data_IF_918231530265
#
_entry.id   IF_918231530265
#
_cell.length_a   1.000
_cell.length_b   1.000
_cell.length_c   1.000
_cell.angle_alpha   90.00
_cell.angle_beta   90.00
_cell.angle_gamma   90.00
#
_symmetry.space_group_name_H-M   'P 1'
#
loop_
_entity.id
_entity.type
_entity.pdbx_description
1 polymer ?
#
# COMPACT_ATOMS: atom_id res chain seq x y z
N UNK A 1 -11.74 -24.06 -5.42
CA UNK A 1 -10.24 -23.28 -5.18
C UNK A 1 -9.43 -24.37 -4.64
N UNK A 2 -8.96 -25.10 -5.23
CA UNK A 2 -7.74 -26.72 -4.89
C UNK A 2 -7.41 -25.99 -3.17
N UNK A 3 -7.56 -26.89 -2.57
CA UNK A 3 -7.27 -26.45 -1.13
C UNK A 3 -5.70 -26.12 -0.78
N UNK A 4 -4.41 -26.78 -1.52
CA UNK A 4 -2.84 -25.96 -2.22
C UNK A 4 -2.98 -24.56 -2.09
N UNK A 5 -3.73 -24.37 -3.29
CA UNK A 5 -3.92 -22.95 -3.54
C UNK A 5 -4.42 -21.74 -2.34
N UNK A 6 -5.21 -22.00 -1.75
CA UNK A 6 -5.33 -21.16 -0.39
C UNK A 6 -4.48 -21.51 0.73
N UNK A 7 -3.40 -22.97 1.08
CA UNK A 7 -2.43 -22.34 1.59
C UNK A 7 -1.32 -21.57 1.25
N UNK A 8 -1.17 -21.98 0.20
CA UNK A 8 0.07 -21.18 -0.41
C UNK A 8 -0.27 -19.45 -0.08
N UNK A 9 -1.48 -19.03 -0.65
CA UNK A 9 -1.93 -17.55 -0.65
C UNK A 9 -1.85 -17.19 1.36
N UNK A 10 -2.23 -18.19 1.55
CA UNK A 10 -1.82 -18.12 3.61
C UNK A 10 -0.18 -17.85 3.65
N UNK A 11 0.42 -18.81 3.34
CA UNK A 11 1.72 -18.63 3.59
C UNK A 11 2.42 -17.23 3.02
N UNK A 12 2.14 -17.24 2.01
CA UNK A 12 2.29 -14.79 0.88
C UNK A 12 1.73 -14.45 2.39
N UNK A 13 0.49 -14.28 2.51
CA UNK A 13 -0.12 -13.36 3.85
C UNK A 13 0.63 -13.60 4.70
N UNK A 14 1.23 -14.46 5.22
CA UNK A 14 1.68 -14.19 6.38
C UNK A 14 3.18 -13.53 5.91
N UNK A 15 3.85 -13.98 4.98
CA UNK A 15 5.19 -13.55 4.78
C UNK A 15 4.73 -12.09 4.63
N UNK A 16 3.77 -11.07 4.17
CA UNK A 16 3.56 -10.32 3.74
C UNK A 16 3.63 -9.42 5.42
N UNK A 17 2.68 -9.86 5.80
CA UNK A 17 3.21 -9.24 7.86
C UNK A 17 3.76 -9.12 8.14
N UNK A 18 4.84 -10.61 8.05
CA UNK A 18 5.86 -10.38 8.71
C UNK A 18 6.99 -9.60 8.66
N UNK A 19 7.17 -9.50 7.15
CA UNK A 19 8.02 -8.29 6.05
C UNK A 19 7.45 -7.34 6.56
N UNK A 20 6.52 -6.63 6.59
CA UNK A 20 5.81 -5.01 6.92
C UNK A 20 6.00 -5.22 8.55
N UNK A 21 5.94 -6.20 9.19
CA UNK A 21 6.35 -5.35 10.90
C UNK A 21 7.62 -5.49 11.44
N UNK A 22 8.70 -6.15 10.06
CA UNK A 22 10.09 -6.05 10.15
C UNK A 22 10.56 -4.44 9.79
N UNK A 23 10.08 -4.35 8.63
CA UNK A 23 10.45 -2.83 7.98
C UNK A 23 10.20 -2.04 9.07
N UNK A 24 8.59 -1.74 9.75
CA UNK A 24 8.21 -1.18 10.63
C UNK A 24 9.20 -1.12 11.92
N UNK A 25 9.32 -1.83 12.80
CA UNK A 25 10.23 -2.26 13.82
C UNK A 25 11.77 -1.79 13.57
N UNK A 26 12.26 -2.15 12.46
CA UNK A 26 13.62 -1.34 12.27
C UNK A 26 13.75 -0.40 11.91
N UNK A 27 12.87 0.82 11.26
CA UNK A 27 12.68 2.01 10.67
C UNK A 27 12.49 2.61 12.13
N UNK A 28 11.58 1.98 12.73
CA UNK A 28 11.28 2.65 14.04
C UNK A 28 12.45 2.81 15.02
N UNK A 29 13.04 1.86 15.28
CA UNK A 29 14.38 1.61 15.45
C UNK A 29 15.24 2.40 15.58
N UNK A 30 15.72 2.69 14.37
CA UNK A 30 16.93 3.44 13.14
C UNK A 30 16.54 5.06 13.67
N UNK A 31 14.68 5.55 14.00
CA UNK A 31 14.52 6.86 14.07
C UNK A 31 14.48 7.09 16.15
N UNK A 32 14.28 6.14 16.77
CA UNK A 32 14.64 6.16 18.21
C UNK A 32 16.23 6.30 18.16
N UNK A 33 17.09 5.51 17.70
CA UNK A 33 18.74 5.24 17.72
C UNK A 33 18.90 6.79 17.11
N UNK A 34 18.79 7.34 15.79
CA UNK A 34 19.32 8.34 15.23
C UNK A 34 18.77 9.78 15.94
N UNK A 35 17.48 10.12 16.86
CA UNK A 35 17.37 10.67 17.58
C UNK A 35 17.61 10.89 19.20
N UNK A 36 17.47 9.98 19.58
CA UNK A 36 17.52 9.65 21.05
C UNK A 36 19.09 9.37 21.10
N UNK A 37 20.16 8.57 20.50
CA UNK A 37 21.13 7.83 20.58
C UNK A 37 22.53 8.63 19.70
N UNK A 38 21.89 9.91 18.71
CA UNK A 38 22.95 10.44 17.79
C UNK A 38 23.42 9.29 17.15
N UNK A 39 23.26 8.36 17.27
CA UNK A 39 24.08 6.97 16.54
C UNK A 39 22.58 6.54 15.35
N UNK A 40 22.52 6.13 13.89
CA UNK A 40 21.91 5.61 13.42
C UNK A 40 22.19 3.97 12.54
N UNK A 41 21.68 3.53 12.27
CA UNK A 41 21.49 2.19 11.65
C UNK A 41 21.74 2.14 10.63
N UNK A 42 23.46 2.30 9.49
CA UNK A 42 23.30 2.58 7.99
C UNK A 42 22.60 1.73 7.42
N UNK A 43 22.69 0.18 8.05
CA UNK A 43 22.39 -0.65 6.94
C UNK A 43 20.55 -1.20 7.30
N UNK A 44 20.11 -0.38 7.72
CA UNK A 44 18.63 -0.46 8.58
C UNK A 44 18.21 0.09 7.34
N UNK A 45 18.30 1.19 6.34
CA UNK A 45 17.39 1.58 5.22
C UNK A 45 18.00 0.60 4.37
N UNK A 46 18.77 0.24 3.92
CA UNK A 46 19.33 -1.04 2.79
C UNK A 46 18.21 -2.08 2.72
N UNK A 47 18.42 -2.77 3.86
CA UNK A 47 17.43 -4.15 4.34
C UNK A 47 16.30 -3.99 4.07
N UNK A 48 15.67 -2.81 4.79
CA UNK A 48 14.19 -2.48 4.57
C UNK A 48 14.01 -2.21 3.02
N UNK A 49 14.66 -1.38 2.43
CA UNK A 49 14.77 -1.75 1.20
C UNK A 49 14.36 -2.98 0.25
N UNK A 50 15.53 -3.98 0.88
CA UNK A 50 14.88 -5.02 0.10
C UNK A 50 14.06 -5.82 0.31
N UNK A 51 13.54 -6.02 2.09
CA UNK A 51 12.23 -6.32 2.03
C UNK A 51 11.21 -5.90 1.60
N UNK A 52 11.21 -5.05 1.47
CA UNK A 52 9.91 -3.86 1.15
C UNK A 52 9.82 -4.79 -0.84
N UNK A 53 10.63 -4.33 -1.13
CA UNK A 53 10.38 -5.33 -2.60
C UNK A 53 10.09 -6.80 -2.84
N UNK A 54 10.01 -7.58 -1.72
CA UNK A 54 9.61 -8.79 -1.36
C UNK A 54 8.25 -8.82 -1.41
N UNK A 55 8.01 -7.81 -0.45
CA UNK A 55 6.64 -7.77 0.02
C UNK A 55 5.64 -6.93 -0.62
N UNK A 56 6.08 -6.15 -1.10
CA UNK A 56 5.30 -5.18 -2.35
C UNK A 56 5.19 -6.31 -4.06
N UNK A 57 5.71 -7.43 -3.96
CA UNK A 57 5.86 -8.68 -4.95
C UNK A 57 4.62 -9.35 -4.43
N UNK A 58 5.12 -9.97 -3.37
CA UNK A 58 3.73 -11.07 -2.83
C UNK A 58 2.61 -10.65 -2.54
N UNK A 59 2.47 -9.20 -2.15
CA UNK A 59 1.29 -8.42 -1.74
C UNK A 59 0.51 -8.37 -2.86
N UNK A 60 1.13 -7.71 -3.58
CA UNK A 60 0.20 -7.73 -5.49
C UNK A 60 -0.58 -9.07 -5.36
N UNK A 61 0.49 -9.54 -5.64
CA UNK A 61 -0.08 -11.39 -6.10
C UNK A 61 -1.60 -11.45 -4.87
N UNK A 62 -1.67 -11.53 -3.98
CA UNK A 62 -2.47 -11.91 -2.83
C UNK A 62 -3.24 -10.78 -2.88
N UNK A 63 -3.26 -9.50 -3.20
CA UNK A 63 -4.02 -8.58 -3.63
C UNK A 63 -5.20 -9.07 -4.71
N UNK A 64 -4.77 -9.39 -6.07
CA UNK A 64 -5.16 -9.72 -7.25
C UNK A 64 -5.93 -10.65 -6.66
N UNK A 65 -5.21 -12.05 -5.85
CA UNK A 65 -6.25 -13.24 -5.96
C UNK A 65 -7.22 -12.91 -4.78
N UNK A 66 -7.53 -11.85 -4.06
CA UNK A 66 -8.61 -11.13 -2.92
C UNK A 66 -9.67 -10.78 -3.97
N UNK A 67 -9.65 -10.66 -5.44
CA UNK A 67 -9.95 -9.20 -5.89
C UNK A 67 -9.89 -7.83 -5.29
N UNK A 68 -9.42 -7.84 -4.29
CA UNK A 68 -9.23 -6.51 -4.10
C UNK A 68 -8.80 -5.34 -4.95
N UNK A 69 -9.85 -4.54 -5.11
CA UNK A 69 -9.95 -3.33 -6.11
C UNK A 69 -8.98 -2.45 -4.68
N UNK A 70 -8.18 -2.21 -4.83
CA UNK A 70 -7.48 -1.94 -3.15
C UNK A 70 -7.39 0.01 -3.13
N UNK A 71 -8.09 0.55 -2.38
CA UNK A 71 -7.95 1.75 -1.54
C UNK A 71 -9.36 2.58 -1.99
N UNK A 72 -9.68 2.55 -2.76
CA UNK A 72 -11.08 3.75 -2.98
C UNK A 72 -12.03 3.11 -3.00
N UNK A 73 -12.31 2.05 -3.49
CA UNK A 73 -13.87 1.88 -2.67
C UNK A 73 -14.22 1.40 -1.57
N UNK A 74 -13.34 0.72 -1.03
CA UNK A 74 -13.62 0.47 0.51
C UNK A 74 -13.76 1.76 1.56
N UNK A 75 -13.24 2.94 1.18
CA UNK A 75 -13.50 4.12 1.70
C UNK A 75 -14.86 4.67 1.95
N UNK A 76 -15.09 4.74 0.06
CA UNK A 76 -16.04 5.33 -0.64
C UNK A 76 -17.33 4.32 -0.34
N UNK A 77 -17.11 2.98 0.07
CA UNK A 77 -18.26 2.56 0.37
C UNK A 77 -18.72 2.86 1.97
N UNK A 78 -18.33 3.40 2.57
CA UNK A 78 -18.41 3.75 4.50
C UNK A 78 -18.94 4.78 4.53
N UNK A 79 -18.83 5.85 3.41
CA UNK A 79 -19.24 7.21 3.09
C UNK A 79 -21.35 7.24 3.34
N UNK A 80 -21.82 8.28 3.74
CA UNK A 80 -23.34 8.85 3.61
C UNK A 80 -23.26 8.63 2.24
N UNK A 81 -24.47 8.24 1.49
CA UNK A 81 -24.85 8.34 0.36
C UNK A 81 -24.29 10.22 -0.44
N UNK A 82 -24.89 11.21 0.48
CA UNK A 82 -24.24 12.04 0.28
C UNK A 82 -22.60 12.54 -0.24
N UNK A 83 -22.23 12.14 0.83
CA UNK A 83 -20.70 12.40 0.67
C UNK A 83 -19.98 11.30 -0.75
N UNK A 84 -20.52 10.00 -0.66
CA UNK A 84 -19.95 8.87 -1.91
C UNK A 84 -20.29 9.99 -2.97
N UNK A 85 -21.74 11.20 -3.35
CA UNK A 85 -22.35 11.68 -4.50
C UNK A 85 -21.03 12.99 -4.71
N UNK A 86 -20.85 13.60 -3.41
CA UNK A 86 -19.58 14.59 -4.03
C UNK A 86 -18.50 14.18 -3.97
N UNK A 87 -17.72 13.48 -3.51
CA UNK A 87 -16.29 12.30 -4.29
C UNK A 87 -16.65 12.41 -5.51
N UNK A 88 -17.42 11.71 -6.00
CA UNK A 88 -18.04 11.79 -7.16
C UNK A 88 -17.77 12.76 -8.02
N UNK A 89 -18.49 13.13 -8.10
CA UNK A 89 -18.83 14.93 -8.98
C UNK A 89 -17.31 15.58 -8.77
N UNK A 90 -15.99 15.86 -7.65
CA UNK A 90 -15.45 15.97 -7.48
C UNK A 90 -14.02 15.17 -8.31
N UNK A 91 -14.26 13.80 -8.53
CA UNK A 91 -13.16 12.75 -9.05
C UNK A 91 -13.83 12.95 -10.67
N UNK A 92 -14.96 13.35 -11.03
CA UNK A 92 -15.38 13.48 -12.90
C UNK A 92 -14.55 14.71 -12.76
N UNK A 93 -14.84 16.01 -11.80
CA UNK A 93 -14.33 17.04 -12.25
C UNK A 93 -13.01 17.41 -12.29
N UNK A 94 -12.40 16.48 -11.70
CA UNK A 94 -10.79 16.40 -11.74
C UNK A 94 -10.01 15.43 -13.26
N UNK A 95 -11.07 14.73 -13.47
CA UNK A 95 -10.52 14.03 -14.85
C UNK A 95 -11.12 14.97 -16.04
N UNK A 96 -12.06 15.58 -16.33
CA UNK A 96 -12.20 16.61 -17.30
C UNK A 96 -11.14 17.80 -17.36
N UNK A 97 -10.92 18.38 -16.19
CA UNK A 97 -9.85 19.68 -15.83
C UNK A 97 -8.73 18.59 -16.34
N UNK A 98 -8.13 17.50 -16.20
CA UNK A 98 -6.92 16.79 -16.61
C UNK A 98 -6.99 16.52 -17.96
N UNK A 99 -8.31 16.45 -18.59
CA UNK A 99 -8.57 16.35 -20.02
C UNK A 99 -8.12 17.79 -21.06
N UNK A 100 -8.48 18.55 -19.99
CA UNK A 100 -8.56 19.79 -20.71
C UNK A 100 -6.91 20.25 -20.64
N UNK A 101 -5.99 20.38 -19.78
CA UNK A 101 -5.29 20.90 -19.73
C UNK A 101 -4.12 19.79 -20.33
N UNK A 102 -4.59 18.65 -20.73
CA UNK A 102 -3.98 17.66 -21.63
C UNK A 102 -3.81 18.38 -23.59
N UNK A 103 -5.03 18.87 -23.26
CA UNK A 103 -5.43 19.36 -24.62
C UNK A 103 -4.72 20.95 -24.84
N UNK A 104 -4.62 21.31 -23.87
CA UNK A 104 -4.10 22.56 -24.04
C UNK A 104 -2.30 23.09 -23.77
N UNK A 105 -2.12 21.58 -23.30
CA UNK A 105 -0.47 21.05 -23.20
C UNK A 105 0.37 20.58 -24.62
N UNK A 106 -0.38 20.61 -25.25
CA UNK A 106 0.22 19.83 -26.52
C UNK A 106 0.01 21.34 -27.70
#
# INVERSE_FOLDING_TARGET
MSSALQWLFKAFDVFVVIGMAVISLLIFTNVVLRYGFSSGIPFAVEVSRVVLVWVIFMGSVVALAKGAHLGVESLVVRLPPRARLVCFLVSYGLMLWCCWLLGEGS
#
